data_IF_915858248031
#
_entry.id   IF_915858248031
#
_cell.length_a   1.000
_cell.length_b   1.000
_cell.length_c   1.000
_cell.angle_alpha   90.00
_cell.angle_beta   90.00
_cell.angle_gamma   90.00
#
_symmetry.space_group_name_H-M   'P 1'
#
loop_
_entity.id
_entity.type
_entity.pdbx_description
1 polymer ?
#
# COMPACT_ATOMS: atom_id res chain seq x y z
N UNK A 1 18.46 -30.36 -9.82
CA UNK A 1 17.90 -29.15 -9.44
C UNK A 1 16.25 -28.38 -10.10
N UNK A 2 15.86 -28.98 -11.39
CA UNK A 2 14.60 -28.63 -12.00
C UNK A 2 13.63 -28.31 -10.72
N UNK A 3 13.37 -29.25 -9.51
CA UNK A 3 12.11 -29.51 -9.05
C UNK A 3 12.34 -27.97 -7.90
N UNK A 4 13.69 -27.24 -7.58
CA UNK A 4 14.13 -26.38 -6.49
C UNK A 4 13.56 -25.12 -7.58
N UNK A 5 13.31 -24.49 -9.40
CA UNK A 5 13.02 -23.83 -9.55
C UNK A 5 11.60 -23.70 -9.81
N UNK A 6 10.85 -24.75 -9.68
CA UNK A 6 9.30 -24.49 -9.59
C UNK A 6 9.06 -24.20 -8.19
N UNK A 7 9.95 -23.74 -7.41
CA UNK A 7 9.50 -23.71 -5.96
C UNK A 7 9.56 -22.53 -5.76
N UNK A 8 10.71 -21.96 -6.92
CA UNK A 8 10.88 -20.13 -6.00
C UNK A 8 10.28 -19.68 -7.22
N UNK A 9 9.51 -19.89 -8.03
CA UNK A 9 8.77 -18.89 -8.95
C UNK A 9 7.74 -17.73 -8.26
N UNK A 10 8.34 -16.80 -9.18
CA UNK A 10 7.60 -15.88 -8.40
C UNK A 10 6.70 -15.35 -9.56
N UNK A 11 4.97 -14.51 -9.24
CA UNK A 11 4.57 -14.06 -10.20
C UNK A 11 5.27 -12.86 -10.76
N UNK A 12 5.06 -12.92 -12.02
CA UNK A 12 5.69 -11.54 -13.22
C UNK A 12 5.67 -10.28 -12.35
N UNK A 13 6.81 -9.80 -12.32
CA UNK A 13 6.88 -8.20 -11.31
C UNK A 13 6.84 -8.11 -9.94
N UNK A 14 6.99 -9.30 -9.12
CA UNK A 14 6.58 -9.33 -7.81
C UNK A 14 8.48 -9.63 -7.72
N UNK A 15 8.96 -9.95 -6.47
CA UNK A 15 10.63 -9.88 -6.38
C UNK A 15 10.70 -9.94 -4.68
N UNK A 16 11.88 -10.84 -4.63
CA UNK A 16 12.40 -11.23 -3.23
C UNK A 16 13.24 -10.16 -2.84
N UNK A 17 13.16 -9.13 -1.98
CA UNK A 17 14.04 -8.04 -1.82
C UNK A 17 14.91 -9.42 -0.99
N UNK A 18 16.56 -9.39 -0.83
CA UNK A 18 17.29 -10.36 0.16
C UNK A 18 18.40 -9.40 0.84
N UNK A 19 18.98 -9.86 2.13
CA UNK A 19 19.74 -9.07 2.35
C UNK A 19 21.41 -9.17 1.38
N UNK A 20 21.75 -8.00 1.77
CA UNK A 20 21.39 -6.89 2.49
C UNK A 20 20.74 -5.78 2.40
N UNK A 21 20.49 -5.50 0.95
CA UNK A 21 19.18 -4.80 0.79
C UNK A 21 17.89 -4.67 1.48
N UNK A 22 17.65 -5.30 1.85
CA UNK A 22 16.03 -5.45 2.79
C UNK A 22 16.36 -5.26 3.98
N UNK A 23 17.40 -5.18 4.45
CA UNK A 23 17.82 -4.55 5.57
C UNK A 23 18.48 -2.85 5.47
N UNK A 24 18.61 -2.35 4.63
CA UNK A 24 18.70 -1.36 4.00
C UNK A 24 17.81 -0.46 4.14
N UNK A 25 16.30 -0.84 3.12
CA UNK A 25 15.23 -0.53 3.11
C UNK A 25 14.63 0.08 4.74
N UNK A 26 14.66 -0.86 5.39
CA UNK A 26 13.87 -1.15 6.40
C UNK A 26 14.67 0.36 7.41
N UNK A 27 15.96 0.22 7.37
CA UNK A 27 16.92 1.42 7.61
C UNK A 27 16.44 2.96 7.15
N UNK A 28 16.11 3.49 5.67
CA UNK A 28 16.16 4.13 5.07
C UNK A 28 14.15 4.55 5.56
N UNK A 29 12.94 3.69 5.57
CA UNK A 29 12.04 3.80 6.26
C UNK A 29 11.82 4.52 7.21
N UNK A 30 12.60 4.03 8.24
CA UNK A 30 12.83 4.21 9.55
C UNK A 30 13.12 5.79 9.26
N UNK A 31 14.44 6.04 8.98
CA UNK A 31 14.68 7.46 9.14
C UNK A 31 14.12 8.32 8.15
N UNK A 32 13.21 8.09 7.64
CA UNK A 32 12.55 8.74 6.68
C UNK A 32 11.57 9.19 7.48
N UNK A 33 10.55 8.17 8.33
CA UNK A 33 9.77 8.62 9.23
C UNK A 33 9.87 9.40 10.54
N UNK A 34 10.90 9.21 10.69
CA UNK A 34 11.67 9.79 12.16
C UNK A 34 11.65 11.21 12.03
N UNK A 35 12.35 11.10 10.80
CA UNK A 35 12.41 12.76 10.03
C UNK A 35 10.71 13.32 10.23
N UNK A 36 9.61 12.88 9.67
CA UNK A 36 8.72 13.44 9.18
C UNK A 36 7.97 13.92 10.66
N UNK A 37 7.95 12.60 11.82
CA UNK A 37 7.78 13.08 12.98
C UNK A 37 8.48 14.22 13.88
N UNK A 38 9.86 14.64 13.16
CA UNK A 38 10.07 15.89 14.14
C UNK A 38 9.72 16.90 13.29
N UNK A 39 9.01 17.32 11.80
CA UNK A 39 8.39 18.04 11.53
C UNK A 39 6.51 17.74 11.99
N UNK A 40 6.41 17.21 13.05
CA UNK A 40 5.28 16.95 13.25
C UNK A 40 3.89 16.22 12.76
N UNK A 41 4.48 15.58 11.44
CA UNK A 41 3.54 14.89 10.99
C UNK A 41 3.52 13.33 11.64
N UNK A 42 2.16 12.55 12.07
CA UNK A 42 1.67 11.66 12.91
C UNK A 42 1.50 10.44 11.82
N UNK A 43 2.30 9.50 12.85
CA UNK A 43 2.00 8.19 10.96
C UNK A 43 0.41 7.74 11.80
N UNK A 44 0.58 6.96 10.19
CA UNK A 44 -1.51 6.37 10.68
C UNK A 44 -0.87 5.34 9.01
N UNK A 45 -1.92 3.99 9.77
CA UNK A 45 -1.22 3.12 9.05
C UNK A 45 -3.00 2.11 8.90
N UNK A 46 -3.27 3.22 7.64
CA UNK A 46 -4.89 2.24 6.77
C UNK A 46 -3.94 0.19 6.37
N UNK A 47 -5.54 -0.48 6.46
CA UNK A 47 -5.08 -1.96 6.35
C UNK A 47 -4.87 -1.97 4.83
N UNK A 48 -4.46 -3.08 4.66
CA UNK A 48 -3.76 -3.50 3.46
C UNK A 48 -4.98 -3.53 1.97
N UNK A 49 -5.86 -4.30 2.69
CA UNK A 49 -7.77 -4.34 1.93
C UNK A 49 -8.34 -3.75 2.95
N UNK A 50 -9.47 -2.94 1.36
CA UNK A 50 -10.31 -2.18 1.80
C UNK A 50 -11.92 -2.72 1.02
N UNK A 51 -12.50 -3.01 2.01
CA UNK A 51 -14.05 -3.21 0.55
C UNK A 51 -14.03 -2.18 -0.99
N UNK A 52 -14.14 -2.35 -1.54
CA UNK A 52 -13.73 -2.63 -2.90
C UNK A 52 -14.91 -0.68 -2.82
N UNK A 53 -16.13 -0.77 -2.84
CA UNK A 53 -16.98 0.33 -2.54
C UNK A 53 -16.71 1.70 -1.76
N UNK A 54 -15.70 1.03 -0.73
CA UNK A 54 -15.10 2.10 0.05
C UNK A 54 -13.67 2.65 -0.84
N UNK A 55 -12.68 1.66 -1.09
CA UNK A 55 -11.49 2.25 -1.53
C UNK A 55 -11.82 2.42 -2.91
N UNK A 56 -12.34 2.47 -3.61
CA UNK A 56 -12.29 2.99 -5.28
C UNK A 56 -13.40 4.15 -5.06
N UNK A 57 -14.02 4.84 -3.93
CA UNK A 57 -14.89 5.95 -3.96
C UNK A 57 -14.23 7.39 -4.14
N UNK A 58 -14.74 8.13 -4.26
CA UNK A 58 -14.13 9.99 -4.43
C UNK A 58 -12.68 9.86 -5.83
N UNK A 59 -11.40 10.25 -4.37
CA UNK A 59 -10.28 10.08 -5.12
C UNK A 59 -9.54 8.74 -5.82
N UNK A 60 -9.96 7.21 -4.54
CA UNK A 60 -9.81 6.19 -5.04
C UNK A 60 -10.08 5.39 -6.83
N UNK A 61 -10.95 6.29 -7.24
CA UNK A 61 -11.44 5.95 -8.42
C UNK A 61 -10.12 6.09 -9.61
N UNK A 62 -9.27 6.65 -9.34
CA UNK A 62 -8.25 6.91 -10.16
C UNK A 62 -7.35 5.79 -9.84
N UNK A 63 -7.87 4.83 -9.37
CA UNK A 63 -6.41 3.44 -8.79
C UNK A 63 -7.47 2.28 -9.36
N UNK A 64 -8.18 2.80 -10.01
CA UNK A 64 -9.68 1.78 -10.06
C UNK A 64 -8.50 0.36 -11.18
N UNK A 65 -8.32 0.98 -12.01
CA UNK A 65 -7.51 0.13 -13.09
C UNK A 65 -6.80 -0.71 -12.40
N UNK A 66 -5.47 -0.18 -11.63
CA UNK A 66 -4.49 -0.47 -10.87
C UNK A 66 -4.67 -1.67 -9.73
N UNK A 67 -5.96 -1.81 -9.43
CA UNK A 67 -6.36 -2.19 -7.86
C UNK A 67 -6.44 -4.02 -8.04
N UNK A 68 -6.13 -4.56 -7.13
CA UNK A 68 -6.05 -6.24 -7.57
C UNK A 68 -7.59 -6.59 -6.83
N UNK A 69 -8.46 -7.16 -7.60
CA UNK A 69 -9.55 -7.55 -6.33
C UNK A 69 -9.61 -8.80 -6.33
N UNK A 70 -9.69 -9.01 -4.83
CA UNK A 70 -10.45 -10.71 -4.16
C UNK A 70 -11.82 -10.29 -3.72
N UNK A 71 -12.68 -11.57 -3.29
CA UNK A 71 -13.10 -11.83 -2.88
C UNK A 71 -12.87 -12.34 -1.44
N UNK A 72 -13.90 -11.60 -0.20
CA UNK A 72 -13.54 -11.85 1.22
C UNK A 72 -13.96 -13.34 1.37
N UNK A 73 -13.25 -14.47 1.19
CA UNK A 73 -14.27 -15.54 1.92
C UNK A 73 -15.28 -15.87 2.89
N UNK A 74 -15.15 -14.50 4.44
CA UNK A 74 -16.25 -14.82 4.92
C UNK A 74 -17.48 -13.84 4.32
N UNK A 75 -17.76 -12.64 3.98
CA UNK A 75 -18.61 -11.67 3.47
C UNK A 75 -18.72 -12.12 2.12
N UNK A 76 -18.50 -12.65 1.82
CA UNK A 76 -18.76 -12.71 -0.07
C UNK A 76 -18.45 -11.18 -1.01
N UNK A 77 -18.21 -10.58 -0.33
CA UNK A 77 -17.63 -8.81 -0.60
C UNK A 77 -16.76 -8.94 -1.82
N UNK A 78 -16.63 -7.87 -2.48
CA UNK A 78 -15.19 -6.95 -2.95
C UNK A 78 -14.09 -6.73 -2.37
N UNK A 79 -13.05 -7.16 -2.06
CA UNK A 79 -12.21 -5.87 -1.69
C UNK A 79 -11.63 -5.40 -2.85
N UNK A 80 -10.29 -4.69 -2.24
CA UNK A 80 -9.55 -4.36 -3.05
C UNK A 80 -7.96 -4.08 -2.42
N UNK A 81 -6.74 -4.43 -3.24
CA UNK A 81 -5.64 -4.54 -2.70
C UNK A 81 -5.29 -3.14 -2.83
N UNK A 82 -4.62 -2.38 -2.07
CA UNK A 82 -4.53 -1.06 -2.50
C UNK A 82 -3.34 -1.11 -3.55
N UNK A 83 -3.34 0.20 -4.29
CA UNK A 83 -2.50 0.59 -5.48
C UNK A 83 -1.80 1.72 -4.94
N UNK A 84 -2.63 2.54 -4.42
CA UNK A 84 -2.05 4.07 -3.38
C UNK A 84 -2.58 3.98 -2.26
N UNK A 85 -1.94 4.01 -0.67
CA UNK A 85 -2.45 4.38 0.14
C UNK A 85 -3.33 5.47 0.89
N UNK A 86 -3.00 6.65 -0.46
CA UNK A 86 -3.45 8.28 0.11
C UNK A 86 -5.38 8.09 -0.46
N UNK A 87 -5.62 7.01 -0.84
CA UNK A 87 -7.00 6.99 -0.51
C UNK A 87 -7.83 6.85 0.21
N UNK A 88 -6.88 5.49 0.93
CA UNK A 88 -7.22 5.48 2.48
C UNK A 88 -7.46 6.59 3.72
N UNK A 89 -6.24 7.49 3.31
CA UNK A 89 -5.50 8.31 4.43
C UNK A 89 -6.56 9.41 4.30
N UNK A 90 -6.86 9.93 2.77
CA UNK A 90 -8.42 10.57 2.69
C UNK A 90 -9.75 10.20 3.34
N UNK A 91 -9.60 9.04 3.06
CA UNK A 91 -10.81 8.15 3.82
C UNK A 91 -10.77 8.33 5.57
N UNK A 92 -9.79 8.10 5.85
CA UNK A 92 -9.17 8.57 7.57
C UNK A 92 -9.53 10.15 7.65
N UNK A 93 -8.84 11.09 7.42
CA UNK A 93 -9.31 12.28 7.39
C UNK A 93 -10.20 12.41 7.26
N UNK A 94 -11.54 11.98 6.60
CA UNK A 94 -12.94 12.43 6.69
C UNK A 94 -13.68 11.92 7.30
N UNK A 95 -13.38 10.97 7.79
CA UNK A 95 -14.25 9.75 8.63
C UNK A 95 -13.84 9.66 10.04
N UNK A 96 -12.50 8.63 10.45
CA UNK A 96 -11.86 8.97 11.94
C UNK A 96 -11.58 9.70 12.22
N UNK A 97 -10.95 10.92 11.31
CA UNK A 97 -9.59 12.30 11.82
C UNK A 97 -10.85 13.33 12.00
N UNK A 98 -11.89 12.86 11.50
CA UNK A 98 -12.93 14.65 10.98
C UNK A 98 -12.68 15.57 12.07
N UNK A 99 -13.00 15.05 13.53
CA UNK A 99 -12.63 16.02 14.83
C UNK A 99 -11.53 16.74 15.43
N UNK A 100 -10.28 15.90 14.77
CA UNK A 100 -8.82 16.34 15.15
C UNK A 100 -8.99 17.90 14.23
N UNK A 101 -8.21 18.83 15.25
CA UNK A 101 -7.72 20.01 15.07
C UNK A 101 -6.90 20.01 13.52
N UNK A 102 -7.47 20.91 12.60
CA UNK A 102 -6.79 21.36 11.81
C UNK A 102 -5.03 22.34 11.68
N UNK A 103 -4.64 21.98 10.94
CA UNK A 103 -4.33 21.16 9.61
C UNK A 103 -3.97 19.86 10.38
N UNK A 104 -4.22 18.73 9.43
CA UNK A 104 -3.88 17.37 9.27
C UNK A 104 -2.50 17.27 9.06
N UNK A 105 -1.43 17.27 9.84
CA UNK A 105 -0.23 16.09 9.35
C UNK A 105 0.21 14.72 9.24
N UNK A 106 -0.08 14.12 8.19
CA UNK A 106 0.05 12.69 8.57
C UNK A 106 0.78 12.01 7.56
N UNK A 107 1.59 11.19 8.00
CA UNK A 107 2.50 9.93 7.24
C UNK A 107 2.07 8.89 7.28
N UNK A 108 2.56 8.24 6.08
CA UNK A 108 2.56 7.03 5.92
C UNK A 108 3.56 5.86 5.28
N UNK A 109 3.96 5.02 4.75
CA UNK A 109 4.54 3.92 4.72
C UNK A 109 4.37 2.83 4.71
N UNK A 110 4.15 1.58 3.59
CA UNK A 110 4.31 0.37 3.49
C UNK A 110 4.28 0.34 1.68
N UNK A 111 3.74 -1.48 1.63
CA UNK A 111 3.81 -1.97 0.39
C UNK A 111 2.19 -1.37 -0.50
N UNK A 112 2.43 -0.96 -1.72
CA UNK A 112 1.29 -0.75 -2.70
C UNK A 112 1.50 -2.29 -3.91
N UNK A 113 0.74 -2.93 -4.24
CA UNK A 113 0.36 -3.98 -5.40
C UNK A 113 -0.61 -3.39 -6.52
N UNK A 114 0.19 -2.85 -7.46
CA UNK A 114 -0.44 -3.06 -8.88
C UNK A 114 -0.90 -3.87 -10.01
N UNK A 115 -1.90 -3.72 -10.57
CA UNK A 115 -2.11 -4.69 -11.61
C UNK A 115 -1.13 -4.56 -13.40
N UNK A 116 -0.83 -3.45 -13.09
CA UNK A 116 0.27 -3.35 -13.86
C UNK A 116 1.74 -2.12 -13.42
N UNK A 117 2.93 -2.53 -13.91
CA UNK A 117 3.84 -1.59 -13.89
C UNK A 117 4.20 -0.44 -14.23
N UNK A 118 4.66 0.45 -13.79
CA UNK A 118 4.79 1.51 -14.85
C UNK A 118 5.63 1.40 -15.81
N UNK A 119 5.79 2.51 -16.96
CA UNK A 119 7.32 1.96 -18.33
C UNK A 119 8.67 2.11 -17.58
N UNK A 120 8.24 3.30 -16.37
CA UNK A 120 9.79 3.34 -16.07
C UNK A 120 10.02 2.32 -14.72
N UNK A 121 9.41 2.01 -14.34
CA UNK A 121 9.08 0.63 -13.13
C UNK A 121 8.46 -0.41 -13.23
N UNK A 122 8.72 -1.48 -13.94
CA UNK A 122 7.75 -2.71 -14.38
C UNK A 122 7.44 -3.62 -13.07
N UNK A 123 7.71 -3.30 -12.04
CA UNK A 123 7.78 -3.58 -10.81
C UNK A 123 6.32 -3.74 -10.46
N UNK A 124 5.59 -4.69 -9.79
CA UNK A 124 3.94 -4.61 -9.32
C UNK A 124 4.03 -4.11 -7.94
N UNK A 125 4.79 -4.18 -7.14
CA UNK A 125 4.78 -4.13 -5.55
C UNK A 125 6.58 -3.30 -5.56
#
# INVERSE_FOLDING_TARGET
>A
MANYLIKALLPAGLEDLLPPEAGQEEVLVRRLSDHFARYGYERVKPPLLEFEGGLLDGIGAAVAEQTFRLMDPVSQRMMGLRADITPQVARLAATRLRDAPRPLRLSYSGEVLRVKGAQLRPQRE
#
